data_IF_237937554818
#
_entry.id   IF_237937554818
#
_cell.length_a   1.000
_cell.length_b   1.000
_cell.length_c   1.000
_cell.angle_alpha   90.00
_cell.angle_beta   90.00
_cell.angle_gamma   90.00
#
_symmetry.space_group_name_H-M   'P 1'
#
loop_
_entity.id
_entity.type
_entity.pdbx_description
1 polymer ?
#
# COMPACT_ATOMS: atom_id res chain seq x y z
N UNK A 1 -37.41 -19.27 -54.71
CA UNK A 1 -37.33 -18.02 -54.86
C UNK A 1 -37.57 -17.05 -54.22
N UNK A 2 -37.27 -16.48 -53.32
CA UNK A 2 -37.32 -15.45 -52.09
C UNK A 2 -36.69 -15.83 -50.82
N UNK A 3 -36.31 -15.60 -50.04
CA UNK A 3 -35.28 -14.64 -49.43
C UNK A 3 -34.28 -15.20 -48.39
N UNK A 4 -32.90 -15.40 -48.49
CA UNK A 4 -31.43 -14.25 -48.48
C UNK A 4 -31.95 -13.30 -47.24
N UNK A 5 -31.24 -13.27 -45.85
CA UNK A 5 -30.72 -12.25 -44.63
C UNK A 5 -31.30 -12.89 -43.20
N UNK A 6 -30.12 -12.41 -42.60
CA UNK A 6 -29.70 -12.23 -41.46
C UNK A 6 -30.82 -13.47 -39.84
N UNK A 7 -29.93 -14.32 -39.19
CA UNK A 7 -29.23 -13.49 -38.15
C UNK A 7 -28.10 -14.25 -37.61
N UNK A 8 -26.90 -14.38 -37.73
CA UNK A 8 -26.03 -14.45 -37.18
C UNK A 8 -25.56 -13.49 -36.67
N UNK A 9 -25.99 -13.25 -35.12
CA UNK A 9 -25.99 -12.49 -34.18
C UNK A 9 -25.15 -13.85 -32.43
N UNK A 10 -23.87 -13.68 -33.31
CA UNK A 10 -22.40 -12.94 -32.70
C UNK A 10 -22.28 -12.92 -30.49
N UNK A 11 -21.88 -13.74 -30.56
CA UNK A 11 -21.08 -14.07 -29.77
C UNK A 11 -19.67 -12.86 -29.74
N UNK A 12 -20.35 -11.85 -28.80
CA UNK A 12 -19.48 -11.01 -28.21
C UNK A 12 -18.98 -10.85 -27.23
N UNK A 13 -18.11 -11.30 -27.42
CA UNK A 13 -16.82 -11.19 -26.34
C UNK A 13 -16.73 -9.48 -26.18
N UNK A 14 -16.81 -9.48 -25.25
CA UNK A 14 -16.34 -8.12 -24.42
C UNK A 14 -14.99 -8.23 -23.82
N UNK A 15 -14.48 -7.71 -25.37
CA UNK A 15 -13.04 -7.23 -24.65
C UNK A 15 -13.20 -6.21 -24.61
N UNK A 16 -12.99 -5.54 -22.66
CA UNK A 16 -12.16 -4.48 -22.54
C UNK A 16 -11.27 -4.51 -23.07
N UNK A 17 -10.87 -3.51 -24.02
CA UNK A 17 -9.39 -3.24 -24.63
C UNK A 17 -9.08 -2.13 -23.82
N UNK A 18 -8.26 -2.27 -22.67
CA UNK A 18 -7.63 -1.12 -21.80
C UNK A 18 -6.88 -0.36 -22.90
N UNK A 19 -7.04 0.45 -23.57
CA UNK A 19 -6.17 1.54 -24.37
C UNK A 19 -5.69 1.88 -22.71
N UNK A 20 -3.98 1.60 -22.69
CA UNK A 20 -2.94 1.96 -21.55
C UNK A 20 -3.00 2.98 -22.57
N UNK A 21 -1.99 3.98 -21.86
CA UNK A 21 -1.21 4.88 -22.75
C UNK A 21 0.03 4.73 -23.81
N UNK A 22 -0.41 4.54 -25.12
CA UNK A 22 0.56 3.88 -26.04
C UNK A 22 1.25 5.18 -26.32
N UNK A 23 2.70 4.54 -26.33
CA UNK A 23 3.76 5.46 -27.29
C UNK A 23 2.90 5.89 -28.73
N UNK A 24 2.55 6.54 -28.66
CA UNK A 24 2.38 7.93 -30.21
C UNK A 24 4.14 7.74 -30.66
N UNK A 25 4.16 7.07 -31.67
CA UNK A 25 5.21 7.29 -32.65
C UNK A 25 6.38 7.22 -32.42
N UNK A 26 6.88 6.85 -30.96
CA UNK A 26 8.16 5.97 -30.19
C UNK A 26 8.30 7.56 -29.21
N UNK A 27 7.50 8.60 -29.25
CA UNK A 27 7.65 9.49 -28.24
C UNK A 27 7.12 9.71 -26.84
N UNK A 28 8.16 9.50 -26.36
CA UNK A 28 7.51 9.56 -24.33
C UNK A 28 6.22 10.70 -23.94
N UNK A 29 5.54 10.27 -23.95
CA UNK A 29 4.57 11.30 -23.48
C UNK A 29 5.04 12.36 -21.86
N UNK A 30 4.85 13.57 -22.38
CA UNK A 30 5.47 14.69 -21.20
C UNK A 30 4.72 14.04 -19.85
N UNK A 31 5.83 14.14 -19.66
CA UNK A 31 5.86 13.88 -17.87
C UNK A 31 5.33 14.92 -16.85
N UNK A 32 4.29 15.02 -16.23
CA UNK A 32 3.54 16.04 -16.05
C UNK A 32 5.09 15.88 -14.62
N UNK A 33 5.22 17.23 -13.98
CA UNK A 33 5.67 17.86 -12.34
C UNK A 33 4.45 16.52 -11.11
N UNK A 34 5.01 15.88 -11.08
CA UNK A 34 4.44 15.16 -9.60
C UNK A 34 4.02 16.19 -8.65
N UNK A 35 4.90 17.05 -8.35
CA UNK A 35 4.41 17.77 -6.92
C UNK A 35 4.42 19.37 -7.70
N UNK A 36 3.52 19.93 -7.63
CA UNK A 36 3.23 21.39 -8.64
C UNK A 36 2.34 22.02 -7.47
N UNK A 37 2.21 23.30 -6.77
CA UNK A 37 2.25 24.10 -5.87
C UNK A 37 0.68 23.70 -5.57
N UNK A 38 0.16 24.27 -7.44
CA UNK A 38 -0.95 25.01 -7.27
C UNK A 38 -2.03 23.70 -7.63
N UNK A 39 -1.89 22.59 -8.53
CA UNK A 39 -2.74 21.39 -8.64
C UNK A 39 -2.37 20.40 -7.22
N UNK A 40 -1.45 20.51 -6.26
CA UNK A 40 -1.70 19.88 -4.99
C UNK A 40 -2.25 20.49 -4.35
N UNK A 41 -2.72 21.86 -4.07
CA UNK A 41 -3.70 22.56 -3.48
C UNK A 41 -4.92 22.43 -3.95
N UNK A 42 -4.84 21.65 -5.16
CA UNK A 42 -6.50 21.33 -5.81
C UNK A 42 -6.64 19.71 -5.83
N UNK A 43 -5.48 19.10 -5.10
CA UNK A 43 -5.68 17.76 -5.59
C UNK A 43 -7.13 17.36 -5.29
N UNK A 44 -7.51 17.73 -3.50
CA UNK A 44 -8.39 16.86 -2.91
C UNK A 44 -9.81 17.78 -2.68
N UNK A 45 -10.74 17.27 -2.82
CA UNK A 45 -12.35 18.09 -2.43
C UNK A 45 -12.26 18.83 -1.19
N UNK A 46 -12.46 20.23 -0.80
CA UNK A 46 -12.21 20.61 -0.02
C UNK A 46 -13.09 20.22 1.23
N UNK A 47 -12.73 20.21 2.24
CA UNK A 47 -13.38 19.70 3.30
C UNK A 47 -14.89 20.48 3.97
N UNK A 48 -15.45 19.73 4.61
CA UNK A 48 -16.93 19.98 5.45
C UNK A 48 -16.37 21.48 5.80
N UNK A 49 -15.77 21.83 6.77
CA UNK A 49 -14.99 23.03 6.88
C UNK A 49 -13.76 23.39 6.17
N UNK A 50 -13.83 24.18 5.32
CA UNK A 50 -12.00 24.58 4.59
C UNK A 50 -11.21 25.12 5.34
N UNK A 51 -11.23 25.58 6.70
CA UNK A 51 -10.45 26.03 7.65
C UNK A 51 -9.32 24.94 7.80
N UNK A 52 -9.65 23.59 7.54
CA UNK A 52 -8.74 22.76 8.15
C UNK A 52 -9.01 21.41 7.06
N UNK A 53 -8.88 22.08 5.82
CA UNK A 53 -8.38 21.82 4.92
C UNK A 53 -6.98 21.12 5.01
N UNK A 54 -6.18 20.32 3.94
CA UNK A 54 -4.86 19.81 4.04
C UNK A 54 -3.74 20.82 3.79
N UNK A 55 -3.07 21.09 4.22
CA UNK A 55 -1.75 22.28 3.30
C UNK A 55 -0.29 21.34 3.64
N UNK A 56 -0.11 21.00 2.47
CA UNK A 56 0.94 19.81 1.80
C UNK A 56 2.29 20.96 1.98
N UNK A 57 3.47 20.28 2.01
CA UNK A 57 5.25 21.14 1.92
C UNK A 57 4.86 22.02 0.52
N UNK A 58 5.62 22.57 -0.07
CA UNK A 58 6.00 22.99 -1.41
C UNK A 58 6.51 22.13 -2.14
N UNK A 59 6.75 22.18 -3.77
CA UNK A 59 7.40 21.68 -4.70
C UNK A 59 8.85 21.96 -4.30
N UNK A 60 9.04 23.46 -4.10
CA UNK A 60 10.89 23.31 -3.64
C UNK A 60 10.98 22.49 -2.51
N UNK A 61 10.19 21.84 -1.64
CA UNK A 61 10.69 21.01 -0.50
C UNK A 61 10.27 19.73 -1.15
N UNK A 62 9.60 19.30 -1.67
CA UNK A 62 9.63 18.26 -2.00
C UNK A 62 11.01 17.43 -3.15
N UNK A 63 10.85 18.35 -3.87
CA UNK A 63 11.96 18.06 -4.92
C UNK A 63 13.24 18.44 -4.60
N UNK A 64 13.79 18.63 -3.50
CA UNK A 64 14.89 18.70 -2.69
C UNK A 64 14.91 16.75 -1.39
N UNK A 65 13.95 16.62 -1.39
CA UNK A 65 13.43 15.45 -0.80
C UNK A 65 15.08 14.21 -1.64
N UNK A 66 15.93 13.45 -0.98
CA UNK A 66 17.03 12.87 -1.45
C UNK A 66 15.70 11.17 -2.36
N UNK A 67 16.17 10.84 -3.25
CA UNK A 67 15.50 10.00 -4.56
C UNK A 67 15.95 8.85 -3.89
N UNK A 68 15.03 8.01 -3.19
CA UNK A 68 14.92 6.26 -2.83
C UNK A 68 15.30 5.35 -3.68
N UNK A 69 16.40 4.91 -3.64
CA UNK A 69 16.72 3.83 -4.19
C UNK A 69 16.04 2.40 -3.64
N UNK A 70 15.70 1.71 -4.80
CA UNK A 70 15.14 0.32 -5.02
C UNK A 70 16.15 -0.35 -4.73
N UNK A 71 15.99 -0.98 -4.09
CA UNK A 71 17.17 -2.42 -4.29
C UNK A 71 16.40 -3.89 -4.13
N UNK A 72 16.95 -4.60 -4.68
CA UNK A 72 16.96 -5.91 -5.04
C UNK A 72 15.67 -6.69 -4.09
N UNK A 73 14.59 -7.57 -3.99
CA UNK A 73 14.02 -7.95 -3.33
C UNK A 73 13.70 -9.57 -4.16
N UNK A 74 12.93 -10.28 -2.58
CA UNK A 74 13.06 -11.53 -2.59
C UNK A 74 11.41 -11.72 -2.07
N UNK A 75 10.95 -13.06 -2.56
CA UNK A 75 9.77 -13.86 -2.15
C UNK A 75 9.84 -14.05 -0.75
N UNK A 76 8.94 -13.81 0.63
CA UNK A 76 8.45 -14.64 1.50
C UNK A 76 7.93 -15.45 0.74
N UNK A 77 8.41 -16.78 2.00
CA UNK A 77 7.68 -17.88 1.18
C UNK A 77 6.65 -17.81 3.08
N UNK A 78 5.52 -18.79 3.03
CA UNK A 78 4.65 -18.99 4.54
C UNK A 78 5.91 -20.43 5.28
N UNK A 79 5.53 -20.53 6.73
CA UNK A 79 6.19 -21.32 7.03
C UNK A 79 6.13 -22.54 7.13
N UNK A 80 7.39 -23.63 6.48
CA UNK A 80 7.50 -25.16 5.62
C UNK A 80 6.76 -24.86 4.24
N UNK A 81 6.85 -24.18 3.37
CA UNK A 81 6.77 -23.31 2.17
C UNK A 81 8.49 -23.05 1.98
N UNK A 82 9.00 -22.63 2.61
CA UNK A 82 10.68 -22.10 2.04
C UNK A 82 11.69 -22.96 1.52
N UNK A 83 12.30 -22.53 0.59
CA UNK A 83 13.46 -23.62 -0.02
C UNK A 83 14.36 -23.92 0.57
N UNK A 84 15.00 -25.31 1.14
CA UNK A 84 16.01 -25.57 2.07
C UNK A 84 17.30 -24.49 1.99
N UNK A 85 17.44 -24.04 2.67
CA UNK A 85 18.75 -22.97 3.18
C UNK A 85 18.49 -21.75 2.71
N UNK A 86 17.38 -21.24 2.37
CA UNK A 86 17.20 -19.92 1.28
C UNK A 86 17.34 -18.71 2.49
N UNK A 87 17.03 -18.29 3.64
CA UNK A 87 17.84 -17.86 4.78
C UNK A 87 19.14 -17.30 5.00
N UNK A 88 19.88 -18.51 5.03
CA UNK A 88 21.53 -19.00 4.46
C UNK A 88 21.97 -18.02 3.25
N UNK A 89 21.40 -18.39 2.48
CA UNK A 89 21.67 -18.00 0.66
C UNK A 89 21.58 -16.35 0.40
N UNK A 90 20.00 -15.47 1.45
CA UNK A 90 19.57 -14.29 1.48
C UNK A 90 20.74 -13.75 2.38
N UNK A 91 21.30 -14.21 3.03
CA UNK A 91 22.61 -13.60 3.86
C UNK A 91 23.67 -13.54 3.34
N UNK A 92 24.12 -14.32 2.52
CA UNK A 92 25.29 -14.17 1.26
C UNK A 92 25.01 -13.31 0.03
N UNK A 93 23.55 -12.85 -0.33
CA UNK A 93 23.25 -11.86 -1.11
C UNK A 93 24.02 -10.60 -0.91
N UNK A 94 24.43 -9.58 -1.85
CA UNK A 94 25.30 -8.14 -1.70
C UNK A 94 23.62 -7.31 -1.58
N UNK A 95 23.76 -6.06 -1.41
CA UNK A 95 22.66 -4.97 -1.71
C UNK A 95 23.21 -4.36 -3.52
N UNK A 96 22.06 -4.65 -3.71
CA UNK A 96 21.52 -4.56 -5.45
C UNK A 96 21.24 -3.28 -5.36
N UNK A 97 21.06 -2.52 -6.23
CA UNK A 97 20.07 -1.75 -6.20
C UNK A 97 19.59 -1.67 -7.81
N UNK A 98 18.56 -2.01 -8.22
CA UNK A 98 17.86 -2.23 -9.29
C UNK A 98 16.97 -1.45 -10.40
N UNK A 99 16.96 -0.35 -9.84
CA UNK A 99 16.01 0.80 -10.34
C UNK A 99 16.82 2.02 -11.08
N UNK A 100 16.84 2.15 -12.72
CA UNK A 100 17.55 3.04 -13.34
C UNK A 100 16.88 3.83 -14.26
N UNK A 101 16.78 4.83 -13.95
CA UNK A 101 15.28 5.62 -14.89
C UNK A 101 16.20 6.15 -16.56
N UNK A 102 17.19 5.83 -16.23
CA UNK A 102 18.17 6.18 -17.74
C UNK A 102 18.49 5.26 -18.64
N UNK A 103 18.23 3.96 -18.34
CA UNK A 103 17.45 2.85 -19.37
C UNK A 103 16.35 2.55 -19.62
N UNK A 104 15.34 3.48 -19.24
CA UNK A 104 13.51 3.30 -19.27
C UNK A 104 13.76 4.21 -21.23
N UNK A 105 13.25 3.16 -22.22
CA UNK A 105 13.35 3.42 -23.49
C UNK A 105 12.47 3.35 -24.56
N UNK A 106 11.76 1.66 -23.87
CA UNK A 106 10.31 1.01 -24.29
C UNK A 106 9.42 1.33 -23.24
N UNK A 107 8.14 1.14 -24.11
CA UNK A 107 7.37 0.70 -22.93
C UNK A 107 7.42 -0.49 -22.32
N UNK A 108 8.12 -1.69 -22.80
CA UNK A 108 8.23 -2.93 -21.91
C UNK A 108 9.14 -2.78 -20.79
N UNK A 109 10.14 -1.43 -20.94
CA UNK A 109 10.95 -1.07 -19.79
C UNK A 109 10.63 -0.59 -18.63
N UNK A 110 9.05 0.11 -19.30
CA UNK A 110 8.42 1.10 -18.20
C UNK A 110 7.60 0.69 -17.58
N UNK A 111 7.23 -0.45 -17.96
CA UNK A 111 5.85 -1.72 -17.58
C UNK A 111 6.86 -2.38 -16.55
N UNK A 112 8.04 -2.96 -16.97
CA UNK A 112 9.13 -3.63 -15.82
C UNK A 112 9.55 -2.73 -14.88
N UNK A 113 9.54 -1.50 -15.22
CA UNK A 113 10.18 -0.22 -14.23
C UNK A 113 9.16 -0.11 -12.86
N UNK A 114 7.22 0.11 -13.54
CA UNK A 114 6.27 0.06 -13.09
C UNK A 114 5.68 -0.97 -12.09
N UNK A 115 5.95 -2.32 -12.59
CA UNK A 115 5.99 -3.28 -11.81
C UNK A 115 7.47 -3.71 -10.39
N UNK A 116 8.42 -3.25 -10.22
CA UNK A 116 9.19 -3.06 -9.92
C UNK A 116 9.06 -1.93 -8.70
N UNK A 117 8.64 -1.17 -8.83
CA UNK A 117 8.13 0.57 -8.39
C UNK A 117 7.08 -0.06 -7.47
N UNK A 118 5.56 -1.19 -8.12
CA UNK A 118 4.39 -1.19 -7.05
C UNK A 118 5.05 -2.25 -6.62
N UNK A 119 6.26 -2.87 -6.09
CA UNK A 119 6.57 -3.63 -5.36
C UNK A 119 7.82 -3.52 -4.62
N UNK A 120 8.24 -2.36 -5.10
CA UNK A 120 9.48 -1.73 -3.72
C UNK A 120 8.80 -1.53 -2.30
N UNK A 121 9.34 -1.83 -1.74
CA UNK A 121 9.49 -1.60 -0.43
C UNK A 121 9.83 -0.52 0.14
N UNK A 122 9.21 0.44 0.93
CA UNK A 122 9.91 1.65 1.49
C UNK A 122 9.82 1.58 3.02
N UNK A 123 9.40 0.93 4.12
CA UNK A 123 10.15 0.86 5.48
C UNK A 123 10.86 -0.95 5.49
N UNK A 124 11.36 -0.46 6.26
CA UNK A 124 12.30 -1.75 6.48
C UNK A 124 12.32 -1.88 8.67
N UNK A 125 12.58 -3.98 8.36
CA UNK A 125 12.46 -4.09 9.62
C UNK A 125 13.54 -5.34 9.51
N UNK A 126 14.02 -5.60 10.85
CA UNK A 126 14.98 -6.85 10.90
C UNK A 126 14.15 -8.20 10.93
N UNK A 127 14.04 -9.12 9.87
CA UNK A 127 13.22 -10.25 9.61
C UNK A 127 12.95 -11.10 11.01
N UNK A 128 14.13 -11.06 12.14
CA UNK A 128 13.61 -11.71 13.09
C UNK A 128 12.73 -11.02 13.89
N UNK A 129 12.87 -9.69 13.87
CA UNK A 129 11.98 -9.36 14.71
C UNK A 129 10.41 -9.05 13.90
N UNK A 130 10.48 -9.89 12.80
CA UNK A 130 8.85 -10.04 11.87
C UNK A 130 8.33 -11.10 12.29
N UNK A 131 6.88 -10.86 12.18
CA UNK A 131 6.59 -12.20 12.21
C UNK A 131 6.07 -13.55 11.25
N UNK A 132 6.84 -13.00 10.27
CA UNK A 132 6.50 -13.57 8.68
C UNK A 132 7.08 -14.94 8.64
N UNK A 133 7.58 -15.19 9.17
CA UNK A 133 8.24 -16.59 9.66
C UNK A 133 7.86 -17.43 10.94
N UNK A 134 6.70 -16.66 12.05
CA UNK A 134 5.99 -17.05 12.99
C UNK A 134 4.33 -18.24 12.86
N UNK A 135 4.49 -19.37 12.51
CA UNK A 135 3.25 -20.16 12.12
C UNK A 135 2.12 -19.15 12.44
N UNK A 136 1.98 -18.98 14.02
CA UNK A 136 0.81 -18.38 14.59
C UNK A 136 0.46 -17.21 14.13
N UNK A 137 0.99 -16.66 13.31
CA UNK A 137 0.54 -15.63 12.91
C UNK A 137 -0.50 -15.55 11.64
N UNK A 138 0.32 -16.40 10.61
CA UNK A 138 -0.39 -17.17 9.86
C UNK A 138 -1.84 -17.96 10.09
N UNK A 139 -1.85 -18.66 11.30
CA UNK A 139 -3.35 -19.26 11.88
C UNK A 139 -4.15 -18.30 12.21
N UNK A 140 -3.49 -17.42 12.98
CA UNK A 140 -4.73 -16.21 13.92
C UNK A 140 -4.95 -15.20 12.90
N UNK A 141 -4.14 -14.38 11.87
CA UNK A 141 -4.74 -13.45 11.13
C UNK A 141 -5.34 -13.74 9.71
N UNK A 142 -5.20 -14.92 9.61
CA UNK A 142 -5.77 -16.02 8.37
C UNK A 142 -5.03 -14.61 6.79
N UNK A 143 -3.21 -15.09 7.24
CA UNK A 143 -2.55 -14.28 6.14
C UNK A 143 -3.12 -15.23 4.52
N UNK A 144 -3.10 -14.35 4.08
CA UNK A 144 -3.05 -15.58 2.58
C UNK A 144 -1.71 -15.99 2.15
N UNK A 145 -1.41 -16.94 1.12
CA UNK A 145 -0.49 -17.49 0.49
C UNK A 145 -1.05 -17.85 -0.55
N UNK A 146 0.13 -17.49 -1.69
CA UNK A 146 -0.02 -18.01 -2.70
C UNK A 146 0.33 -19.53 -3.00
N UNK A 147 -0.64 -20.04 -4.54
CA UNK A 147 0.10 -21.37 -4.42
C UNK A 147 1.22 -22.61 -4.79
N UNK A 148 2.41 -21.05 -5.18
CA UNK A 148 3.45 -21.63 -4.98
C UNK A 148 3.84 -21.79 -3.49
N UNK A 149 3.67 -21.05 -2.31
CA UNK A 149 3.62 -20.74 -0.76
C UNK A 149 4.55 -19.73 -1.07
N UNK A 150 4.04 -18.68 -1.52
CA UNK A 150 4.99 -16.87 -1.51
C UNK A 150 3.71 -16.49 -0.42
N UNK A 151 4.09 -15.44 -0.09
CA UNK A 151 3.34 -14.34 0.44
C UNK A 151 3.53 -13.02 -0.26
N UNK A 152 2.67 -12.38 -1.19
CA UNK A 152 2.95 -11.62 -2.07
C UNK A 152 2.69 -10.34 -1.36
N UNK A 153 2.52 -10.04 -0.59
CA UNK A 153 2.33 -8.49 -0.08
C UNK A 153 3.39 -7.79 0.62
N UNK A 154 4.81 -8.62 0.70
CA UNK A 154 5.81 -7.81 1.32
C UNK A 154 7.21 -9.28 0.80
N UNK A 155 8.54 -8.29 1.00
CA UNK A 155 9.53 -8.99 0.11
C UNK A 155 10.13 -8.87 1.27
N UNK A 156 11.43 -9.94 1.30
CA UNK A 156 12.60 -9.37 1.80
C UNK A 156 13.79 -8.28 0.97
N UNK A 157 14.24 -7.85 1.78
CA UNK A 157 15.58 -7.11 1.14
C UNK A 157 17.03 -6.93 1.83
N UNK A 158 17.84 -6.95 0.94
CA UNK A 158 19.34 -6.83 1.97
C UNK A 158 19.82 -5.46 1.07
N UNK A 159 19.64 -4.82 2.06
CA UNK A 159 20.24 -3.31 2.30
C UNK A 159 21.54 -3.43 2.34
N UNK A 160 22.20 -4.16 3.29
CA UNK A 160 23.71 -4.67 3.96
C UNK A 160 23.70 -6.28 3.79
N UNK A 161 24.78 -6.20 3.36
CA UNK A 161 25.13 -7.76 3.21
C UNK A 161 25.60 -8.58 4.76
N UNK A 162 24.36 -9.78 4.53
CA UNK A 162 24.27 -10.61 6.13
C UNK A 162 23.10 -10.05 6.62
N UNK A 163 22.58 -9.14 6.53
CA UNK A 163 20.98 -8.18 6.89
C UNK A 163 20.25 -8.37 5.91
N UNK A 164 19.07 -9.76 6.61
CA UNK A 164 17.57 -9.95 6.00
C UNK A 164 16.83 -8.99 6.25
N UNK A 165 16.00 -8.17 6.14
CA UNK A 165 15.19 -7.49 6.43
C UNK A 165 13.63 -7.80 5.42
N UNK A 166 12.66 -7.52 6.25
CA UNK A 166 11.53 -7.83 5.94
C UNK A 166 10.77 -6.18 5.53
N UNK A 167 10.60 -5.83 4.16
CA UNK A 167 10.63 -4.61 3.45
C UNK A 167 8.83 -4.71 3.53
N UNK A 168 7.77 -3.19 4.05
CA UNK A 168 6.53 -2.82 4.16
C UNK A 168 6.56 -1.90 3.33
N UNK A 169 4.99 -1.39 3.19
CA UNK A 169 4.42 0.01 2.87
C UNK A 169 4.67 0.30 0.97
N UNK A 170 5.26 -1.39 0.26
CA UNK A 170 4.83 -1.41 -0.95
C UNK A 170 3.47 -1.00 -1.40
N UNK A 171 3.31 -0.28 -2.71
CA UNK A 171 1.98 -0.51 -3.37
C UNK A 171 1.57 -1.93 -3.23
N UNK A 172 1.74 -3.15 -3.79
CA UNK A 172 1.56 -4.10 -3.84
C UNK A 172 0.94 -5.09 -2.15
N UNK A 173 1.44 -4.22 -1.47
CA UNK A 173 0.92 -4.59 0.24
C UNK A 173 -0.63 -4.52 0.05
N UNK A 174 -1.06 -3.42 -0.11
CA UNK A 174 -2.41 -3.02 -0.17
C UNK A 174 -3.46 -3.64 -1.37
N UNK A 175 -2.58 -3.67 -2.33
CA UNK A 175 -3.70 -3.34 -3.72
C UNK A 175 -2.95 -5.17 -4.39
N UNK A 176 -2.47 -6.13 -3.77
CA UNK A 176 -2.49 -7.62 -4.26
C UNK A 176 -3.71 -8.10 -3.32
N UNK A 177 -4.36 -9.01 -4.40
CA UNK A 177 -5.23 -9.76 -3.56
C UNK A 177 -4.33 -11.74 -4.11
N UNK A 178 -4.47 -12.53 -3.37
CA UNK A 178 -4.70 -13.95 -3.35
C UNK A 178 -6.33 -14.54 -2.81
N UNK A 179 -6.38 -15.10 -4.21
CA UNK A 179 -7.72 -15.75 -4.48
C UNK A 179 -7.80 -17.14 -3.22
N UNK A 180 -8.83 -17.60 -3.41
CA UNK A 180 -9.02 -19.07 -2.45
C UNK A 180 -8.01 -20.11 -3.42
N UNK A 181 -7.68 -20.13 -4.55
CA UNK A 181 -7.05 -21.23 -5.04
C UNK A 181 -5.77 -20.87 -5.03
N UNK A 182 -5.37 -19.95 -4.48
CA UNK A 182 -4.08 -19.76 -4.22
C UNK A 182 -3.56 -18.53 -5.13
N UNK A 183 -4.62 -18.29 -6.93
CA UNK A 183 -4.16 -17.61 -7.85
C UNK A 183 -3.54 -16.03 -6.89
N UNK A 184 -2.84 -15.18 -7.88
CA UNK A 184 -1.99 -13.84 -7.48
C UNK A 184 -2.79 -12.93 -8.42
N UNK A 185 -3.40 -11.71 -8.08
CA UNK A 185 -4.09 -10.76 -8.70
C UNK A 185 -3.29 -9.27 -8.64
N UNK A 186 -2.71 -9.13 -9.05
CA UNK A 186 -1.67 -7.44 -8.91
C UNK A 186 -3.01 -6.23 -9.06
N UNK A 187 -2.80 -5.36 -8.11
CA UNK A 187 -3.98 -3.82 -8.78
C UNK A 187 -5.15 -4.58 -8.12
N UNK A 188 -5.80 -5.67 -7.31
CA UNK A 188 -7.11 -6.13 -7.09
C UNK A 188 -6.86 -5.39 -5.56
N UNK A 189 -8.44 -5.11 -4.96
CA UNK A 189 -8.40 -4.72 -3.67
C UNK A 189 -7.98 -5.75 -2.90
N UNK A 190 -6.66 -5.80 -2.03
CA UNK A 190 -5.63 -6.82 -1.29
C UNK A 190 -6.55 -7.03 -0.08
N UNK A 191 -5.97 -8.39 -0.12
CA UNK A 191 -6.47 -9.02 1.35
C UNK A 191 -5.42 -9.20 2.25
N UNK A 192 -4.67 -8.13 2.29
CA UNK A 192 -3.40 -8.86 3.02
C UNK A 192 -4.20 -7.79 4.75
N UNK A 193 -3.70 -8.88 6.06
CA UNK A 193 -4.41 -8.53 6.97
C UNK A 193 -3.34 -7.68 7.83
N UNK A 194 -3.43 -6.34 7.44
CA UNK A 194 -2.15 -5.33 8.10
C UNK A 194 -2.78 -5.17 9.11
N UNK A 195 -4.50 -4.39 9.44
CA UNK A 195 -4.23 -4.36 10.87
C UNK A 195 -4.27 -5.59 11.81
N UNK A 196 -4.54 -6.60 11.27
CA UNK A 196 -4.72 -7.90 12.40
C UNK A 196 -2.82 -8.29 12.44
N UNK A 197 -2.17 -7.62 11.84
CA UNK A 197 -0.76 -7.81 11.99
C UNK A 197 -0.34 -7.01 13.13
N UNK A 198 -1.15 -5.34 13.24
CA UNK A 198 -0.80 -4.61 14.07
C UNK A 198 -1.17 -5.64 15.35
N UNK A 199 -2.60 -5.87 15.44
CA UNK A 199 -3.12 -6.63 16.45
C UNK A 199 -2.85 -7.37 17.13
N UNK A 200 -1.57 -8.64 16.38
CA UNK A 200 -0.93 -9.66 16.52
C UNK A 200 0.19 -9.39 17.53
N UNK A 201 0.60 -8.55 17.09
CA UNK A 201 1.95 -7.21 17.68
C UNK A 201 1.41 -7.42 19.03
N UNK A 202 0.62 -6.30 19.25
CA UNK A 202 -0.33 -5.46 20.21
C UNK A 202 -0.57 -6.47 21.60
N UNK A 203 -1.09 -7.50 21.10
CA UNK A 203 -1.55 -9.06 21.74
C UNK A 203 -0.54 -9.68 22.68
N UNK A 204 0.53 -9.78 21.53
CA UNK A 204 1.69 -10.45 22.41
C UNK A 204 2.38 -9.25 23.31
N UNK A 205 2.62 -8.47 23.02
CA UNK A 205 3.70 -7.12 23.64
C UNK A 205 2.81 -6.80 25.12
N UNK A 206 1.36 -7.09 24.66
CA UNK A 206 0.50 -7.20 25.96
C UNK A 206 0.34 -8.27 26.67
N UNK A 207 0.61 -9.10 26.46
CA UNK A 207 0.19 -10.42 27.43
C UNK A 207 1.52 -10.63 27.76
N UNK A 208 3.07 -10.08 27.72
CA UNK A 208 4.32 -9.75 28.60
C UNK A 208 4.66 -8.91 29.55
N UNK A 209 3.39 -7.91 29.20
CA UNK A 209 3.19 -6.12 29.87
C UNK A 209 2.91 -6.54 30.90
N UNK A 210 3.27 -5.86 32.38
CA UNK A 210 2.46 -5.06 33.75
C UNK A 210 1.82 -4.06 33.01
N UNK A 211 0.81 -3.68 34.42
CA UNK A 211 -0.28 -2.51 33.99
C UNK A 211 0.68 -1.21 33.77
N UNK A 212 1.81 -0.66 34.50
CA UNK A 212 2.41 0.72 34.25
C UNK A 212 2.97 0.75 32.78
N UNK A 213 3.32 -0.58 31.94
CA UNK A 213 3.27 -0.71 30.36
C UNK A 213 2.41 -0.98 29.64
N UNK A 214 1.09 -1.87 29.80
CA UNK A 214 0.36 -1.72 29.16
C UNK A 214 -0.34 0.27 28.98
N UNK A 215 -0.20 0.75 30.13
CA UNK A 215 -0.48 2.14 30.66
C UNK A 215 0.25 2.87 29.14
N UNK A 216 1.48 3.05 29.38
CA UNK A 216 2.29 3.65 28.54
C UNK A 216 2.15 3.33 26.53
N UNK A 217 2.00 1.46 26.55
CA UNK A 217 1.55 1.23 25.37
C UNK A 217 0.16 1.88 24.82
N UNK A 218 -1.25 1.90 25.73
CA UNK A 218 -1.96 2.73 24.65
C UNK A 218 -1.63 4.24 24.91
N UNK A 219 -1.36 5.03 25.55
CA UNK A 219 -0.28 6.46 25.30
C UNK A 219 0.24 6.37 24.01
N UNK A 220 0.49 5.72 23.85
CA UNK A 220 1.60 4.74 22.15
C UNK A 220 0.79 4.97 21.70
N UNK A 221 0.12 4.14 21.87
CA UNK A 221 -1.34 3.85 20.19
C UNK A 221 -2.23 4.88 19.86
N UNK A 222 -2.39 5.65 21.03
CA UNK A 222 -3.43 7.04 20.85
C UNK A 222 -2.68 7.90 20.25
N UNK A 223 -1.30 8.37 20.61
CA UNK A 223 -0.20 8.79 19.82
C UNK A 223 -0.49 8.37 18.37
N UNK A 224 0.22 7.39 17.91
CA UNK A 224 0.12 6.78 16.58
C UNK A 224 -1.06 7.33 15.68
N UNK A 225 -1.95 7.30 16.10
CA UNK A 225 -3.77 7.31 16.25
C UNK A 225 -3.87 8.58 15.50
N UNK A 226 -3.23 9.60 16.85
CA UNK A 226 -3.72 11.11 16.13
C UNK A 226 -2.52 11.58 15.48
N UNK A 227 -1.08 11.03 14.86
CA UNK A 227 -0.24 11.42 14.27
C UNK A 227 -0.97 11.06 12.67
N UNK A 228 -1.10 9.94 12.68
CA UNK A 228 -1.64 9.19 11.26
C UNK A 228 -3.22 9.65 10.98
N UNK A 229 -3.90 9.84 12.26
CA UNK A 229 -5.09 9.69 11.77
C UNK A 229 -6.51 10.70 12.10
N UNK A 230 -5.62 11.62 12.77
CA UNK A 230 -6.09 12.55 13.52
C UNK A 230 -6.95 13.49 12.81
N UNK A 231 -8.05 13.76 13.29
CA UNK A 231 -9.06 14.95 12.76
C UNK A 231 -9.39 15.82 13.62
N UNK A 232 -8.31 17.19 14.34
CA UNK A 232 -8.15 18.02 14.93
C UNK A 232 -9.92 18.87 15.50
N UNK A 233 -10.75 19.27 14.84
CA UNK A 233 -11.74 19.25 13.99
C UNK A 233 -12.77 18.31 15.16
N UNK A 234 -12.64 17.23 15.22
CA UNK A 234 -13.29 16.01 15.72
C UNK A 234 -13.34 16.17 17.33
N UNK A 235 -14.30 15.74 17.84
CA UNK A 235 -14.22 16.20 19.61
C UNK A 235 -15.56 14.66 20.04
N UNK A 236 -14.91 13.62 20.79
CA UNK A 236 -13.93 12.99 21.25
C UNK A 236 -12.81 13.13 20.03
N UNK A 237 -11.46 12.84 20.47
CA UNK A 237 -10.38 12.66 18.92
C UNK A 237 -11.17 11.14 19.47
N UNK A 238 -11.34 10.71 17.38
CA UNK A 238 -11.36 9.68 17.37
C UNK A 238 -9.85 8.61 17.78
N UNK A 239 -8.86 9.29 17.98
CA UNK A 239 -7.46 8.33 18.51
C UNK A 239 -7.73 7.98 20.05
N UNK A 240 -8.72 8.98 20.37
CA UNK A 240 -8.79 8.17 22.35
C UNK A 240 -10.07 7.17 22.22
N UNK A 241 -10.71 7.12 21.30
CA UNK A 241 -11.80 6.39 21.92
C UNK A 241 -11.80 4.55 22.08
N UNK A 242 -10.08 4.19 22.37
CA UNK A 242 -10.71 3.13 23.37
C UNK A 242 -10.09 3.28 24.72
N UNK A 243 -10.29 2.34 25.84
CA UNK A 243 -9.50 2.82 26.67
C UNK A 243 -8.74 1.80 27.18
N UNK A 244 -8.50 1.09 26.57
CA UNK A 244 -7.47 -0.22 27.07
C UNK A 244 -6.45 -0.49 25.92
N UNK A 245 -5.49 -1.36 26.13
CA UNK A 245 -4.81 -1.79 25.07
C UNK A 245 -5.65 -3.07 24.75
N UNK A 246 -6.30 -3.56 25.50
CA UNK A 246 -6.66 -4.72 25.26
C UNK A 246 -7.97 -4.77 24.12
N UNK A 247 -9.10 -3.77 24.78
CA UNK A 247 -10.15 -3.04 24.01
C UNK A 247 -9.53 -2.43 22.42
N UNK A 248 -8.58 -1.81 22.43
CA UNK A 248 -7.85 -1.41 20.81
C UNK A 248 -7.63 -2.44 19.83
N UNK A 249 -6.36 -3.33 20.69
CA UNK A 249 -6.32 -4.66 20.14
C UNK A 249 -7.49 -5.59 19.70
N UNK A 250 -8.82 -5.62 20.47
CA UNK A 250 -9.96 -6.52 19.83
C UNK A 250 -10.53 -5.50 19.18
N UNK A 251 -10.23 -4.44 18.81
CA UNK A 251 -11.18 -3.50 17.78
C UNK A 251 -10.60 -3.80 16.41
N UNK A 252 -9.21 -3.88 16.48
CA UNK A 252 -8.32 -4.09 15.53
C UNK A 252 -8.36 -5.76 14.64
N UNK A 253 -8.59 -6.79 15.62
CA UNK A 253 -8.56 -8.00 15.28
C UNK A 253 -10.51 -8.05 14.61
N UNK A 254 -10.81 -7.24 14.79
CA UNK A 254 -12.38 -7.44 14.25
C UNK A 254 -12.79 -6.36 13.20
N UNK A 255 -11.35 -6.35 12.27
CA UNK A 255 -11.04 -5.10 11.25
C UNK A 255 -11.18 -6.48 10.44
N UNK A 256 -12.15 -6.56 9.11
CA UNK A 256 -12.28 -7.27 8.11
C UNK A 256 -10.27 -6.97 6.87
N UNK A 257 -10.04 -8.38 6.67
CA UNK A 257 -8.90 -8.53 5.61
C UNK A 257 -9.33 -7.41 4.43
N UNK A 258 -8.32 -6.90 4.55
CA UNK A 258 -8.23 -5.67 3.00
C UNK A 258 -9.15 -4.41 3.51
N UNK A 259 -9.42 -3.86 4.59
CA UNK A 259 -10.02 -3.35 5.05
C UNK A 259 -8.10 -2.37 5.99
N UNK A 260 -8.53 -0.90 5.93
CA UNK A 260 -7.18 -0.49 6.34
C UNK A 260 -7.68 0.56 7.07
N UNK A 261 -6.74 1.30 7.86
CA UNK A 261 -6.96 2.22 8.79
C UNK A 261 -6.13 3.08 7.92
N UNK A 262 -5.80 4.30 7.39
CA UNK A 262 -5.61 5.25 6.31
C UNK A 262 -5.59 6.79 7.46
N UNK A 263 -5.15 7.81 6.66
CA UNK A 263 -5.49 9.63 6.91
C UNK A 263 -6.96 9.46 6.61
N UNK A 264 -7.88 10.37 6.99
CA UNK A 264 -9.31 10.72 7.15
C UNK A 264 -10.16 9.39 7.09
N UNK A 265 -9.73 8.40 7.89
CA UNK A 265 -10.23 7.04 8.00
C UNK A 265 -10.30 7.19 10.18
N UNK A 266 -10.61 5.69 10.45
CA UNK A 266 -10.15 5.35 11.82
C UNK A 266 -10.56 4.40 11.78
N UNK A 267 -10.34 3.26 12.96
CA UNK A 267 -11.14 1.88 13.37
C UNK A 267 -12.17 1.79 13.29
N UNK A 268 -13.09 2.81 13.88
CA UNK A 268 -14.55 2.89 13.49
C UNK A 268 -15.07 3.06 12.15
N UNK A 269 -14.27 3.59 11.08
CA UNK A 269 -15.12 3.71 9.98
C UNK A 269 -13.88 3.63 8.94
N UNK A 270 -13.13 2.28 9.35
CA UNK A 270 -12.12 1.89 8.09
C UNK A 270 -12.44 1.83 6.36
N UNK A 271 -11.36 1.60 5.75
CA UNK A 271 -12.03 1.55 4.22
C UNK A 271 -11.29 0.57 3.67
N UNK A 272 -11.90 -0.14 2.78
CA UNK A 272 -11.51 -0.94 1.69
C UNK A 272 -10.64 0.24 0.81
N UNK A 273 -9.36 -0.97 0.83
CA UNK A 273 -8.60 -0.68 0.06
C UNK A 273 -9.59 -0.42 -1.59
N UNK A 274 -9.13 0.86 -1.90
CA UNK A 274 -9.47 0.42 -3.49
C UNK A 274 -8.91 -0.41 -4.43
N UNK A 275 -9.75 -1.50 -5.28
CA UNK A 275 -8.20 -1.70 -6.33
C UNK A 275 -7.82 -0.70 -7.77
N UNK A 276 -7.11 -0.72 -8.20
CA UNK A 276 -6.22 -0.10 -9.02
C UNK A 276 -6.51 -0.58 -10.69
N UNK A 277 -7.36 -1.58 -10.75
CA UNK A 277 -7.64 -1.99 -12.34
C UNK A 277 -8.64 -1.13 -12.52
N UNK A 278 -8.46 -0.72 -13.68
CA UNK A 278 -8.92 0.54 -14.05
C UNK A 278 -8.92 1.74 -13.88
N UNK A 279 -7.97 2.01 -13.04
CA UNK A 279 -7.47 3.32 -12.63
C UNK A 279 -7.83 4.63 -13.23
N UNK A 280 -6.82 4.05 -14.18
CA UNK A 280 -6.75 5.46 -15.44
C UNK A 280 -8.62 6.02 -15.64
N UNK A 281 -9.70 5.28 -15.57
CA UNK A 281 -11.04 5.58 -15.92
C UNK A 281 -11.70 6.38 -14.68
N UNK A 282 -11.18 6.30 -13.63
CA UNK A 282 -12.14 6.87 -12.40
C UNK A 282 -11.60 7.84 -12.11
N UNK A 283 -13.18 8.58 -11.45
CA UNK A 283 -13.62 9.96 -10.96
C UNK A 283 -12.18 10.57 -9.68
N UNK A 284 -12.51 9.41 -9.34
CA UNK A 284 -11.45 9.29 -7.53
C UNK A 284 -11.00 8.26 -7.18
N UNK A 285 -9.39 8.70 -6.74
CA UNK A 285 -8.03 7.72 -6.61
C UNK A 285 -8.71 6.88 -5.70
N UNK A 286 -9.34 7.36 -4.34
CA UNK A 286 -9.86 6.63 -3.24
C UNK A 286 -11.36 6.51 -2.98
N UNK A 287 -11.33 5.55 -2.10
CA UNK A 287 -12.86 5.35 -1.25
C UNK A 287 -13.53 6.09 -0.55
N UNK A 288 -12.76 7.47 -0.20
CA UNK A 288 -13.86 8.34 0.53
C UNK A 288 -14.03 9.28 -0.20
N UNK A 289 -13.72 9.48 -1.87
CA UNK A 289 -14.01 10.66 -2.52
C UNK A 289 -13.10 11.88 -2.59
N UNK A 290 -12.07 11.84 -1.71
CA UNK A 290 -11.56 12.92 -1.83
C UNK A 290 -10.64 13.22 -2.40
N UNK A 291 -9.66 12.32 -2.80
CA UNK A 291 -8.84 12.82 -4.31
C UNK A 291 -9.16 12.58 -5.61
N UNK A 292 -9.26 13.58 -6.50
CA UNK A 292 -9.30 13.52 -7.69
C UNK A 292 -9.06 13.19 -8.71
N UNK A 293 -9.11 12.50 -9.86
CA UNK A 293 -8.32 12.42 -10.69
C UNK A 293 -8.61 13.47 -12.20
N UNK A 294 -7.80 13.93 -12.06
CA UNK A 294 -8.05 14.41 -13.65
C UNK A 294 -7.02 14.09 -14.88
N UNK A 295 -5.64 13.82 -14.47
CA UNK A 295 -4.67 13.32 -15.26
C UNK A 295 -3.67 12.54 -14.39
N UNK A 296 -2.92 11.69 -15.30
CA UNK A 296 -1.45 11.38 -14.94
C UNK A 296 -1.11 11.96 -13.16
N UNK A 297 -1.13 13.00 -13.99
CA UNK A 297 0.11 13.99 -12.59
C UNK A 297 -0.98 14.13 -10.95
N UNK A 298 -2.64 13.97 -11.38
CA UNK A 298 -3.20 13.57 -9.74
C UNK A 298 -2.76 11.92 -9.05
N UNK A 299 -2.86 11.04 -9.93
CA UNK A 299 -2.05 9.93 -9.85
C UNK A 299 -0.43 9.72 -9.43
N UNK A 300 0.23 10.21 -9.81
CA UNK A 300 1.45 10.43 -9.81
C UNK A 300 1.19 11.39 -7.86
N UNK A 301 0.79 12.91 -7.89
CA UNK A 301 0.48 12.80 -6.60
C UNK A 301 0.37 11.90 -5.26
N UNK A 302 -0.97 11.53 -6.06
CA UNK A 302 -1.53 10.51 -4.52
C UNK A 302 -1.04 9.54 -4.32
N UNK A 303 0.49 9.17 -5.20
CA UNK A 303 1.08 7.99 -5.10
C UNK A 303 2.38 8.27 -4.29
N UNK A 304 2.47 9.71 -4.40
CA UNK A 304 3.45 10.46 -3.68
C UNK A 304 2.81 10.65 -2.00
N UNK A 305 1.59 10.90 -1.96
CA UNK A 305 0.91 11.32 -0.16
C UNK A 305 0.62 9.68 0.44
N UNK A 306 0.71 8.83 -0.42
CA UNK A 306 0.05 7.51 0.32
C UNK A 306 1.62 6.67 0.48
N UNK A 307 2.63 7.39 0.31
CA UNK A 307 4.22 7.04 0.22
C UNK A 307 5.00 8.20 1.54
N UNK A 308 4.54 8.64 2.81
CA UNK A 308 4.54 9.29 3.50
C UNK A 308 4.23 10.84 3.21
N UNK A 309 4.38 11.55 1.68
CA UNK A 309 4.15 12.98 1.97
C UNK A 309 3.12 13.32 2.79
N UNK A 310 2.36 13.20 2.86
CA UNK A 310 1.17 13.08 3.43
C UNK A 310 1.72 13.73 5.05
N UNK A 311 2.44 12.91 5.46
CA UNK A 311 2.85 13.26 7.26
C UNK A 311 3.38 14.74 7.19
N UNK A 312 4.00 15.21 6.09
CA UNK A 312 4.87 16.33 6.27
C UNK A 312 3.66 17.61 6.08
N UNK A 313 2.83 17.17 5.68
CA UNK A 313 1.49 18.51 6.00
C UNK A 313 0.93 18.71 7.03
N UNK A 314 0.47 20.13 7.34
CA UNK A 314 -0.86 20.01 8.41
C UNK A 314 -1.99 20.56 8.02
N UNK A 315 -3.03 20.50 8.80
CA UNK A 315 -4.04 21.34 9.01
C UNK A 315 -4.10 22.51 9.01
N UNK A 316 -4.67 23.39 8.06
CA UNK A 316 -4.64 24.84 8.33
C UNK A 316 -5.32 26.09 7.57
#
# INVERSE_FOLDING_TARGET
MMLVLLVLLSITAVMVVVHAQKFENGTLPQIPKTWDDKAVAELEVPLADPRYSPVHVSSDYYYRMPVRQIYKSYPIYAPGKEPPGYMEWLKQQEPEIVFDAAKLKTESDWIRAGELVFNAPIAYQDAASSPFRDRRFYEQAAVPVAKDGTVPFRRYVIRKKGVVEVGGTSCAECHTRVLPDGSVVSGAQGNFPNVQLVAFRGRRRAAQADDQEKQAMLAEMHREETVRHGAPWMQPDPAEQFASVDETVAALEAVPPGVFVREGTSVRYAVVAADLIGVKDRRYLDRTGLVRQRSIGDLMRYAALNQDTQLLGRYG
#
